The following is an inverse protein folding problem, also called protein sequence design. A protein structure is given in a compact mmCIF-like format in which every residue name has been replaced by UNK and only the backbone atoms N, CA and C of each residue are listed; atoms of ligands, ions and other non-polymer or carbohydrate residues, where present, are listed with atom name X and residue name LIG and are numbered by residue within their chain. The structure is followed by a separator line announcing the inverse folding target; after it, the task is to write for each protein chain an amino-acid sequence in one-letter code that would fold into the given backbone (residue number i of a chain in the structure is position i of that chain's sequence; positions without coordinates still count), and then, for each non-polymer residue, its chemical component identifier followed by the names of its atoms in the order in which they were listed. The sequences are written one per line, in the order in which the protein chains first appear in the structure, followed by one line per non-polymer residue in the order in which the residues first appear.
data_IF_636859402816
#
_entry.id   IF_636859402816
#
_cell.length_a   1.000
_cell.length_b   1.000
_cell.length_c   1.000
_cell.angle_alpha   90.00
_cell.angle_beta   90.00
_cell.angle_gamma   90.00
#
_symmetry.space_group_name_H-M   'P 1'
#
loop_
_entity.id
_entity.type
_entity.pdbx_description
1 polymer ?
#
# COMPACT_ATOMS: atom_id res chain seq x y z
N UNK A 1 18.02 13.82 0.97
CA UNK A 1 19.65 13.57 0.15
C UNK A 1 20.50 13.87 1.02
N UNK A 2 20.53 13.45 2.15
CA UNK A 2 21.62 13.87 3.46
C UNK A 2 21.37 12.58 4.73
N UNK A 3 21.49 12.31 4.79
CA UNK A 3 21.48 11.28 5.99
C UNK A 3 22.16 10.02 6.11
N UNK A 4 23.07 9.73 5.15
CA UNK A 4 23.96 8.35 5.24
C UNK A 4 25.23 8.90 5.00
N UNK A 5 26.43 8.52 6.45
CA UNK A 5 27.44 8.19 6.30
C UNK A 5 27.87 8.60 7.88
N UNK A 6 28.25 7.61 8.98
CA UNK A 6 28.52 7.64 9.79
C UNK A 6 29.31 6.09 10.02
N UNK A 7 30.22 5.90 9.94
CA UNK A 7 31.54 4.78 10.41
C UNK A 7 32.16 5.56 11.53
N UNK A 8 31.77 4.06 12.35
CA UNK A 8 32.52 3.97 13.89
C UNK A 8 33.99 3.28 13.60
N UNK A 9 35.46 4.31 13.80
CA UNK A 9 36.43 3.52 13.93
C UNK A 9 36.79 2.37 15.22
N UNK A 10 37.57 1.57 14.58
CA UNK A 10 37.76 0.87 15.52
C UNK A 10 38.77 0.57 16.96
N UNK A 11 38.43 -0.02 17.31
CA UNK A 11 39.78 -0.56 18.78
C UNK A 11 40.29 -2.08 18.56
N UNK A 12 41.23 -2.08 18.47
CA UNK A 12 42.08 -3.16 18.39
C UNK A 12 41.98 -3.51 20.27
N UNK A 13 42.62 -5.05 20.24
CA UNK A 13 42.78 -5.75 21.61
C UNK A 13 42.94 -7.16 22.18
N UNK A 14 43.29 -7.85 21.71
CA UNK A 14 44.15 -9.16 22.06
C UNK A 14 43.51 -9.97 22.86
N UNK A 15 44.06 -11.07 22.34
CA UNK A 15 44.20 -12.42 23.23
C UNK A 15 45.18 -12.79 24.05
N UNK A 16 44.87 -13.60 25.20
CA UNK A 16 45.09 -14.60 24.76
C UNK A 16 45.17 -16.01 25.74
N UNK A 17 44.68 -16.97 25.36
CA UNK A 17 45.15 -18.40 25.30
C UNK A 17 44.63 -18.98 27.05
N UNK A 18 44.50 -20.79 27.05
CA UNK A 18 44.92 -21.52 27.33
C UNK A 18 43.72 -22.86 27.86
N UNK A 19 43.54 -23.40 27.61
CA UNK A 19 43.80 -24.81 27.87
C UNK A 19 43.21 -25.69 28.91
N UNK A 20 42.51 -26.82 28.29
CA UNK A 20 42.58 -28.00 29.24
C UNK A 20 41.41 -28.64 29.78
N UNK A 21 40.68 -29.71 29.11
CA UNK A 21 41.29 -31.19 29.17
C UNK A 21 40.49 -31.47 30.57
N UNK A 22 39.26 -32.49 30.36
CA UNK A 22 39.51 -34.00 30.56
C UNK A 22 37.77 -34.61 31.04
N UNK A 23 37.35 -35.43 30.43
CA UNK A 23 36.61 -36.41 30.57
C UNK A 23 35.54 -36.78 32.21
N UNK A 24 34.63 -37.27 32.25
CA UNK A 24 34.31 -38.14 33.28
C UNK A 24 32.56 -38.10 33.17
N UNK A 25 32.08 -39.35 32.85
CA UNK A 25 30.98 -39.86 33.32
C UNK A 25 29.92 -40.23 34.23
N UNK A 26 29.71 -39.94 34.99
CA UNK A 26 28.88 -40.78 35.98
C UNK A 26 27.33 -40.03 35.74
N UNK A 27 26.49 -40.80 35.80
CA UNK A 27 24.81 -40.87 36.14
C UNK A 27 24.55 -40.93 37.55
N UNK A 28 23.78 -39.66 38.31
CA UNK A 28 23.25 -40.29 39.53
C UNK A 28 22.18 -39.08 39.67
N UNK A 29 20.72 -39.96 39.25
CA UNK A 29 19.68 -38.93 39.74
C UNK A 29 19.86 -38.90 41.21
N UNK A 30 19.35 -37.52 41.20
CA UNK A 30 19.41 -37.16 42.70
C UNK A 30 17.85 -36.59 42.62
N UNK A 31 17.15 -36.86 43.25
CA UNK A 31 16.06 -36.54 43.75
C UNK A 31 15.87 -35.29 44.79
N UNK A 32 16.11 -33.90 44.34
CA UNK A 32 15.84 -33.11 45.44
C UNK A 32 14.48 -32.57 45.86
N UNK A 33 14.54 -32.77 47.23
CA UNK A 33 13.08 -32.31 47.68
C UNK A 33 13.30 -30.77 47.87
N UNK A 34 12.44 -29.82 47.26
CA UNK A 34 11.55 -28.78 46.47
C UNK A 34 10.94 -28.26 48.11
N UNK A 35 11.76 -27.45 49.13
CA UNK A 35 10.76 -27.21 50.00
C UNK A 35 9.76 -26.22 49.55
N UNK A 36 8.44 -26.45 50.45
CA UNK A 36 7.38 -26.35 50.20
C UNK A 36 6.86 -24.40 49.13
N UNK A 37 7.64 -23.69 49.98
CA UNK A 37 7.94 -22.26 49.64
C UNK A 37 8.65 -22.15 48.04
N UNK A 38 9.55 -22.90 47.60
CA UNK A 38 10.12 -22.88 45.95
C UNK A 38 9.38 -24.02 44.92
N UNK A 39 8.13 -24.48 46.04
CA UNK A 39 7.43 -25.11 44.75
C UNK A 39 5.82 -24.39 45.20
N UNK A 40 5.33 -23.36 45.50
CA UNK A 40 4.64 -22.08 45.34
C UNK A 40 5.45 -21.25 44.61
N UNK A 41 6.57 -21.09 44.19
CA UNK A 41 7.61 -19.44 43.93
C UNK A 41 7.50 -20.49 42.47
N UNK A 42 7.60 -21.48 42.26
CA UNK A 42 7.57 -22.40 40.38
C UNK A 42 5.81 -22.11 39.98
N UNK A 43 5.02 -22.99 40.62
CA UNK A 43 3.33 -22.61 40.74
C UNK A 43 3.17 -21.58 40.19
N UNK A 44 3.63 -20.44 40.66
CA UNK A 44 3.20 -19.15 40.39
C UNK A 44 3.89 -18.20 39.17
N UNK A 45 5.12 -19.24 38.89
CA UNK A 45 5.73 -18.39 37.75
C UNK A 45 5.03 -19.21 36.58
N UNK A 46 5.00 -20.53 36.91
CA UNK A 46 4.13 -21.40 35.64
C UNK A 46 2.93 -20.88 35.13
N UNK A 47 2.31 -20.50 36.37
CA UNK A 47 0.89 -19.40 36.18
C UNK A 47 1.02 -18.38 35.79
N UNK A 48 2.22 -17.91 35.91
CA UNK A 48 2.26 -16.20 35.05
C UNK A 48 2.95 -16.39 33.81
N UNK A 49 3.61 -17.63 33.34
CA UNK A 49 4.20 -17.71 32.15
C UNK A 49 2.57 -18.61 31.56
N UNK A 50 1.72 -18.85 31.64
CA UNK A 50 0.28 -19.47 31.19
C UNK A 50 -0.67 -18.33 31.05
N UNK A 51 -0.70 -17.66 32.00
CA UNK A 51 -1.28 -16.35 31.71
C UNK A 51 -0.78 -15.36 30.59
N UNK A 52 0.45 -15.21 30.22
CA UNK A 52 0.96 -14.37 29.38
C UNK A 52 1.04 -15.03 28.02
N UNK A 53 0.68 -16.43 27.86
CA UNK A 53 0.79 -17.23 26.11
C UNK A 53 -0.74 -17.59 26.03
N UNK A 54 -1.95 -16.43 26.78
CA UNK A 54 -3.14 -16.57 26.62
C UNK A 54 -3.92 -15.07 26.49
N UNK A 55 -2.75 -14.49 25.98
CA UNK A 55 -2.84 -13.18 24.88
C UNK A 55 -2.40 -13.51 23.53
N UNK A 56 -3.78 -14.09 22.86
CA UNK A 56 -3.94 -14.05 21.73
C UNK A 56 -3.52 -13.08 20.56
N UNK A 57 -3.36 -13.26 19.58
CA UNK A 57 -2.82 -11.95 18.35
C UNK A 57 -4.16 -10.78 18.89
N UNK A 58 -3.37 -9.89 19.11
CA UNK A 58 -4.14 -8.33 18.96
C UNK A 58 -4.75 -8.56 17.54
N UNK A 59 -5.87 -8.68 17.09
CA UNK A 59 -5.93 -8.10 15.47
C UNK A 59 -6.05 -7.07 15.39
N UNK A 60 -5.01 -6.24 14.91
CA UNK A 60 -5.06 -4.94 14.28
C UNK A 60 -6.55 -4.57 14.11
N UNK A 61 -7.08 -3.43 14.73
CA UNK A 61 -8.61 -3.19 14.66
C UNK A 61 -8.50 -2.33 13.66
N UNK A 62 -9.16 -2.05 12.18
CA UNK A 62 -9.24 -1.46 11.00
C UNK A 62 -9.65 -0.20 11.96
N UNK A 63 -8.82 0.75 11.74
CA UNK A 63 -9.24 2.37 12.60
C UNK A 63 -9.02 3.15 11.48
N UNK A 64 -10.62 3.47 10.54
CA UNK A 64 -11.17 4.66 9.45
C UNK A 64 -10.95 6.20 10.79
N UNK A 65 -10.40 6.68 10.69
CA UNK A 65 -9.89 8.31 11.30
C UNK A 65 -10.63 9.60 9.99
N UNK A 66 -12.37 9.92 10.77
CA UNK A 66 -12.96 10.77 9.91
C UNK A 66 -12.99 12.30 10.75
N UNK A 67 -12.31 13.16 9.64
CA UNK A 67 -11.75 14.00 10.42
C UNK A 67 -12.70 15.13 9.43
N UNK A 68 -13.81 16.01 9.94
CA UNK A 68 -14.31 17.11 8.63
C UNK A 68 -15.55 17.18 9.04
N UNK A 69 -16.45 18.21 9.01
CA UNK A 69 -17.55 18.33 9.65
C UNK A 69 -18.27 18.58 7.88
N UNK A 70 -19.13 18.11 7.63
CA UNK A 70 -20.10 18.14 6.08
C UNK A 70 -19.62 17.66 5.08
N UNK A 71 -19.79 16.31 4.74
CA UNK A 71 -19.64 15.13 4.16
C UNK A 71 -21.28 14.26 4.67
N UNK A 72 -22.36 14.36 3.84
CA UNK A 72 -23.23 13.41 4.35
C UNK A 72 -22.96 11.90 3.79
N UNK A 73 -22.34 10.93 4.48
CA UNK A 73 -21.81 9.63 4.42
C UNK A 73 -22.93 8.76 4.31
N UNK A 74 -23.31 7.99 3.02
CA UNK A 74 -24.41 7.21 2.84
C UNK A 74 -24.55 5.95 3.73
N UNK A 75 -25.81 5.74 4.48
CA UNK A 75 -25.63 4.93 5.94
C UNK A 75 -25.86 3.43 4.71
N UNK A 76 -24.81 2.59 4.81
CA UNK A 76 -24.90 1.05 4.49
C UNK A 76 -25.06 0.12 5.49
N UNK A 77 -25.79 -0.73 4.66
CA UNK A 77 -25.86 -2.28 5.62
C UNK A 77 -25.14 -3.09 4.78
N UNK A 78 -24.39 -4.05 5.83
CA UNK A 78 -23.57 -5.27 4.89
C UNK A 78 -24.12 -6.60 5.91
N UNK A 79 -25.23 -7.11 5.30
CA UNK A 79 -25.44 -8.41 6.35
C UNK A 79 -24.25 -9.78 5.87
N UNK A 80 -23.83 -10.19 7.38
CA UNK A 80 -23.35 -11.56 7.39
C UNK A 80 -23.88 -12.48 5.90
N UNK A 81 -23.20 -12.75 5.33
CA UNK A 81 -23.15 -13.63 3.80
C UNK A 81 -23.42 -15.29 4.55
N UNK A 82 -24.69 -15.46 3.85
CA UNK A 82 -25.14 -17.07 4.49
C UNK A 82 -24.30 -17.78 4.30
N UNK A 83 -23.73 -18.51 4.72
CA UNK A 83 -22.86 -19.60 4.69
C UNK A 83 -20.82 -19.09 5.07
N UNK A 84 -20.80 -18.11 5.26
CA UNK A 84 -19.52 -17.30 5.76
C UNK A 84 -19.00 -17.79 6.96
N UNK A 85 -19.69 -18.16 7.46
CA UNK A 85 -19.04 -18.71 9.04
C UNK A 85 -18.16 -20.57 8.66
N UNK A 86 -18.54 -20.79 7.64
CA UNK A 86 -17.43 -21.85 7.02
C UNK A 86 -16.87 -21.47 6.23
N UNK A 87 -16.98 -20.25 5.93
CA UNK A 87 -15.94 -19.95 4.81
C UNK A 87 -14.72 -19.41 5.24
N UNK A 88 -13.27 -19.59 4.58
CA UNK A 88 -11.78 -18.30 4.94
C UNK A 88 -12.00 -17.26 5.53
N UNK A 89 -12.89 -16.98 4.75
CA UNK A 89 -13.05 -15.14 4.61
C UNK A 89 -14.37 -15.10 5.38
N UNK A 90 -14.22 -13.20 6.12
CA UNK A 90 -15.57 -12.90 6.02
C UNK A 90 -15.69 -11.60 5.15
N UNK A 91 -16.78 -11.94 4.14
CA UNK A 91 -16.88 -11.28 3.14
C UNK A 91 -17.71 -9.71 3.68
N UNK A 92 -18.46 -10.24 4.26
CA UNK A 92 -19.24 -8.72 5.06
C UNK A 92 -18.36 -7.96 5.31
N UNK A 93 -17.51 -8.21 6.54
CA UNK A 93 -16.58 -7.41 7.11
C UNK A 93 -15.85 -6.80 5.92
N UNK A 94 -15.09 -7.26 5.12
CA UNK A 94 -14.39 -7.23 4.15
C UNK A 94 -14.92 -5.99 3.23
N UNK A 95 -15.99 -6.23 3.22
CA UNK A 95 -16.78 -5.41 1.93
C UNK A 95 -17.20 -4.19 3.14
N UNK A 96 -17.60 -4.25 4.18
CA UNK A 96 -18.24 -3.03 4.91
C UNK A 96 -16.70 -1.97 4.98
N UNK A 97 -15.41 -2.32 4.98
CA UNK A 97 -14.11 -1.81 5.43
C UNK A 97 -13.82 -1.07 4.33
N UNK A 98 -13.97 -1.93 3.11
CA UNK A 98 -13.75 -1.57 1.88
C UNK A 98 -14.20 -0.03 1.86
N UNK A 99 -15.87 -0.15 1.93
CA UNK A 99 -16.91 0.93 1.32
C UNK A 99 -16.88 2.13 2.41
N UNK A 100 -16.68 2.11 3.93
CA UNK A 100 -15.90 2.67 4.96
C UNK A 100 -14.73 3.47 4.61
N UNK A 101 -13.55 3.02 4.18
CA UNK A 101 -12.17 3.48 3.96
C UNK A 101 -12.31 4.23 2.46
N UNK A 102 -13.40 4.02 1.94
CA UNK A 102 -13.64 4.73 0.68
C UNK A 102 -14.07 6.47 1.08
N UNK A 103 -14.71 6.97 2.26
CA UNK A 103 -14.65 7.99 2.85
C UNK A 103 -16.54 8.05 2.26
N UNK A 104 -16.90 7.82 1.61
CA UNK A 104 -18.81 7.59 0.98
C UNK A 104 -19.67 7.02 1.82
N UNK A 105 -19.20 6.05 2.50
CA UNK A 105 -20.03 4.87 3.39
C UNK A 105 -20.19 5.33 4.82
N UNK A 106 -21.21 5.26 5.52
CA UNK A 106 -21.21 4.82 6.69
C UNK A 106 -21.32 3.80 7.11
N UNK A 107 -21.27 2.65 7.68
CA UNK A 107 -21.32 1.52 7.72
C UNK A 107 -22.39 1.77 9.38
N UNK A 108 -23.60 0.69 8.70
CA UNK A 108 -24.69 0.20 10.02
C UNK A 108 -24.13 -1.46 10.04
N UNK A 109 -24.39 -1.37 11.90
CA UNK A 109 -24.77 -2.58 11.99
C UNK A 109 -25.87 -3.66 11.55
N UNK A 110 -25.60 -5.18 10.75
CA UNK A 110 -26.68 -5.57 10.63
C UNK A 110 -26.12 -7.21 10.80
N UNK A 111 -25.70 -7.11 12.26
CA UNK A 111 -25.18 -8.55 12.26
C UNK A 111 -25.84 -9.56 12.54
N UNK A 112 -27.45 -8.88 13.20
CA UNK A 112 -28.19 -9.67 13.66
C UNK A 112 -29.74 -10.08 12.44
N UNK A 113 -28.69 -9.58 11.04
CA UNK A 113 -29.57 -9.87 10.01
C UNK A 113 -29.73 -11.02 9.34
N UNK A 114 -30.69 -11.94 8.71
CA UNK A 114 -30.90 -12.96 8.12
C UNK A 114 -31.41 -12.79 6.86
N UNK A 115 -30.20 -12.30 6.22
CA UNK A 115 -30.70 -11.53 4.80
C UNK A 115 -29.50 -12.16 3.71
N UNK A 116 -30.04 -12.58 2.92
CA UNK A 116 -29.09 -13.33 1.37
C UNK A 116 -29.66 -12.75 0.25
N UNK A 117 -29.38 -12.81 -0.58
CA UNK A 117 -30.13 -12.97 -2.09
C UNK A 117 -31.47 -12.85 -2.90
N UNK A 118 -31.68 -14.26 -1.71
CA UNK A 118 -32.70 -14.77 -2.20
C UNK A 118 -34.04 -13.90 -1.51
N UNK A 119 -33.80 -12.96 -0.48
CA UNK A 119 -34.69 -12.47 0.56
C UNK A 119 -34.93 -11.12 0.20
N UNK A 120 -36.76 -11.21 0.68
CA UNK A 120 -37.20 -9.93 0.71
C UNK A 120 -37.62 -8.91 1.63
N UNK A 121 -36.41 -7.73 1.61
CA UNK A 121 -36.26 -7.04 3.01
C UNK A 121 -37.52 -6.23 3.28
N UNK A 122 -37.82 -5.96 4.46
CA UNK A 122 -38.72 -5.57 5.46
C UNK A 122 -38.23 -4.03 5.01
N UNK A 123 -39.14 -3.31 4.43
CA UNK A 123 -38.19 -1.74 4.11
C UNK A 123 -38.49 -0.91 5.07
N UNK A 124 -39.78 -1.04 5.82
CA UNK A 124 -40.08 -0.30 6.99
C UNK A 124 -39.12 -0.37 7.79
N UNK A 125 -38.61 -1.11 8.27
CA UNK A 125 -37.46 -2.08 9.58
C UNK A 125 -36.13 -1.08 8.97
N UNK A 126 -35.95 -1.49 7.81
CA UNK A 126 -34.70 -0.92 7.48
C UNK A 126 -34.62 0.80 7.73
N UNK A 127 -35.90 1.48 6.70
CA UNK A 127 -35.75 2.39 7.18
C UNK A 127 -35.17 3.06 8.25
N UNK A 128 -36.42 2.29 9.55
CA UNK A 128 -36.39 2.76 11.06
C UNK A 128 -34.58 2.76 11.77
N UNK A 129 -33.92 2.17 11.17
CA UNK A 129 -32.59 1.94 11.27
C UNK A 129 -31.76 3.24 10.49
N UNK A 130 -32.12 3.96 9.45
CA UNK A 130 -31.77 5.20 8.70
C UNK A 130 -30.90 4.38 8.10
N UNK A 131 -31.24 3.35 7.18
CA UNK A 131 -30.43 2.62 6.47
C UNK A 131 -31.20 3.17 4.85
N UNK A 132 -30.13 3.46 4.14
CA UNK A 132 -29.90 3.83 2.41
C UNK A 132 -29.80 2.72 1.70
N UNK A 133 -28.70 1.93 1.73
CA UNK A 133 -28.70 0.97 0.69
C UNK A 133 -28.15 -0.50 1.83
N UNK A 134 -28.51 -1.23 1.49
CA UNK A 134 -28.53 -2.62 2.15
C UNK A 134 -27.94 -4.02 0.80
N UNK A 135 -27.10 -4.49 1.10
CA UNK A 135 -26.48 -5.83 0.69
C UNK A 135 -26.68 -7.07 1.61
N UNK A 136 -27.00 -7.64 0.99
CA UNK A 136 -27.27 -9.83 1.10
C UNK A 136 -26.64 -10.55 0.30
N UNK A 137 -26.81 -11.99 1.07
CA UNK A 137 -25.89 -12.89 0.17
C UNK A 137 -25.67 -13.61 0.96
N UNK A 138 -24.91 -14.99 -0.19
CA UNK A 138 -24.76 -15.68 0.61
C UNK A 138 -23.03 -16.34 -0.41
N UNK A 139 -22.27 -17.42 0.25
CA UNK A 139 -21.16 -18.20 -0.24
C UNK A 139 -21.39 -19.67 0.01
N UNK A 140 -21.44 -19.99 -1.31
CA UNK A 140 -21.26 -21.66 -1.06
C UNK A 140 -20.05 -22.63 -1.49
N UNK A 141 -19.48 -23.15 -0.76
CA UNK A 141 -18.49 -24.14 -0.77
C UNK A 141 -18.78 -25.34 -2.65
N UNK A 142 -18.25 -25.25 -3.32
CA UNK A 142 -18.87 -26.36 -4.58
C UNK A 142 -17.88 -27.44 -3.96
N UNK A 143 -18.35 -28.54 -4.88
CA UNK A 143 -17.65 -29.94 -4.87
C UNK A 143 -16.49 -30.02 -5.50
N UNK A 144 -16.10 -28.89 -6.24
CA UNK A 144 -14.77 -28.80 -7.10
C UNK A 144 -13.86 -28.33 -5.54
N UNK A 145 -14.34 -27.41 -4.57
CA UNK A 145 -13.58 -26.61 -3.76
C UNK A 145 -13.52 -25.04 -3.91
N UNK A 146 -14.00 -24.94 -5.41
CA UNK A 146 -14.35 -23.41 -5.09
C UNK A 146 -15.78 -23.24 -4.64
N UNK A 147 -15.43 -21.56 -4.60
CA UNK A 147 -16.73 -21.00 -3.50
C UNK A 147 -17.48 -19.94 -4.77
N UNK A 148 -19.03 -20.22 -4.45
CA UNK A 148 -19.81 -19.59 -5.13
C UNK A 148 -20.10 -18.59 -4.17
N UNK A 149 -20.30 -17.13 -4.66
CA UNK A 149 -20.49 -15.66 -4.34
C UNK A 149 -21.80 -15.56 -5.03
N UNK A 150 -22.81 -15.08 -3.98
CA UNK A 150 -23.84 -14.53 -4.73
C UNK A 150 -24.26 -13.18 -3.96
N UNK A 151 -24.67 -11.89 -4.31
CA UNK A 151 -24.88 -10.93 -3.44
C UNK A 151 -26.32 -10.44 -4.47
N UNK A 152 -27.05 -9.28 -3.50
CA UNK A 152 -28.18 -8.57 -4.22
C UNK A 152 -27.68 -7.34 -3.59
N UNK A 153 -28.25 -6.46 -4.08
CA UNK A 153 -28.02 -5.13 -3.24
C UNK A 153 -29.58 -4.13 -3.43
N UNK A 154 -29.56 -3.49 -2.14
CA UNK A 154 -31.27 -2.63 -2.55
C UNK A 154 -30.86 -1.74 -2.46
N UNK A 155 -31.64 -0.53 -2.63
CA UNK A 155 -32.09 0.90 -2.63
C UNK A 155 -33.02 0.77 -1.30
N UNK A 156 -32.95 0.75 -0.52
CA UNK A 156 -33.93 0.99 0.76
C UNK A 156 -34.89 2.26 0.88
N UNK A 157 -34.80 3.46 0.29
CA UNK A 157 -35.07 4.54 0.38
C UNK A 157 -36.24 4.22 -0.42
N UNK A 158 -36.05 3.91 -2.09
CA UNK A 158 -36.90 3.27 -2.96
C UNK A 158 -37.50 2.34 -2.80
N UNK A 159 -37.31 1.21 -2.04
CA UNK A 159 -37.46 0.03 -1.92
C UNK A 159 -37.66 -0.98 -3.20
N UNK A 160 -36.42 -1.15 -3.44
CA UNK A 160 -36.23 -0.99 -5.18
C UNK A 160 -34.72 -2.11 -5.26
N UNK A 161 -34.72 -3.12 -6.01
CA UNK A 161 -33.43 -3.85 -6.26
C UNK A 161 -32.66 -3.18 -7.38
N UNK A 162 -31.31 -2.57 -7.03
CA UNK A 162 -30.44 -2.03 -7.64
C UNK A 162 -29.52 -3.16 -8.53
N UNK A 163 -29.55 -4.56 -8.28
CA UNK A 163 -28.56 -5.55 -8.74
C UNK A 163 -27.89 -6.68 -8.30
N UNK A 164 -27.38 -7.39 -8.97
CA UNK A 164 -26.71 -8.67 -8.20
C UNK A 164 -25.19 -8.67 -8.70
N UNK A 165 -24.57 -9.80 -7.68
CA UNK A 165 -23.43 -9.87 -8.06
C UNK A 165 -23.20 -11.05 -7.81
N UNK A 166 -22.53 -12.51 -8.90
CA UNK A 166 -22.17 -13.68 -8.81
C UNK A 166 -20.41 -13.23 -8.99
N UNK A 167 -19.91 -14.05 -8.34
CA UNK A 167 -18.58 -14.61 -8.35
C UNK A 167 -18.24 -16.01 -8.49
N UNK A 168 -17.34 -16.99 -8.64
CA UNK A 168 -16.75 -18.04 -8.65
C UNK A 168 -15.00 -18.66 -8.59
N UNK A 169 -15.33 -18.61 -7.37
CA UNK A 169 -13.43 -18.15 -6.85
C UNK A 169 -13.05 -20.08 -6.45
N UNK A 170 -11.20 -19.36 -6.42
CA UNK A 170 -10.80 -20.73 -5.68
C UNK A 170 -10.88 -19.99 -3.99
N UNK A 171 -10.19 -21.02 -3.12
CA UNK A 171 -10.90 -20.62 -1.74
C UNK A 171 -9.27 -19.48 -1.64
N UNK A 172 -8.27 -19.19 -2.14
CA UNK A 172 -7.49 -18.52 -2.40
C UNK A 172 -7.89 -16.95 -2.62
N UNK A 173 -8.71 -17.03 -3.42
CA UNK A 173 -9.03 -15.59 -4.05
C UNK A 173 -10.21 -15.32 -3.54
N UNK A 174 -10.36 -15.60 -2.31
CA UNK A 174 -11.94 -15.39 -1.84
C UNK A 174 -11.65 -13.52 -1.16
N UNK A 175 -10.94 -13.03 -0.69
CA UNK A 175 -10.33 -12.10 -0.75
C UNK A 175 -10.78 -11.52 -1.60
N UNK A 176 -10.12 -11.49 -2.14
CA UNK A 176 -10.33 -10.69 -3.69
C UNK A 176 -11.41 -10.50 -4.17
N UNK A 177 -12.17 -11.79 -4.55
CA UNK A 177 -13.63 -11.75 -4.63
C UNK A 177 -14.62 -10.59 -4.09
N UNK A 178 -13.86 -10.73 -2.95
CA UNK A 178 -14.67 -9.48 -0.77
C UNK A 178 -14.61 -8.28 -2.05
N UNK A 179 -13.36 -7.99 -1.94
CA UNK A 179 -12.96 -6.77 -2.93
C UNK A 179 -13.28 -6.58 -4.28
N UNK A 180 -13.68 -7.29 -5.16
CA UNK A 180 -14.28 -6.79 -6.34
C UNK A 180 -16.06 -7.03 -5.92
N UNK A 181 -16.67 -7.63 -5.21
CA UNK A 181 -18.16 -7.48 -4.68
C UNK A 181 -17.95 -5.83 -4.03
N UNK A 182 -17.08 -5.52 -2.74
CA UNK A 182 -17.30 -3.66 -2.48
C UNK A 182 -16.95 -3.00 -4.03
N UNK A 183 -16.07 -3.28 -5.17
CA UNK A 183 -15.93 -2.48 -6.02
C UNK A 183 -16.94 -2.12 -6.59
N UNK A 184 -18.02 -3.23 -6.84
CA UNK A 184 -19.45 -3.88 -7.83
C UNK A 184 -20.38 -2.66 -6.80
N UNK A 185 -20.40 -2.84 -5.68
CA UNK A 185 -21.21 -1.84 -4.73
C UNK A 185 -21.37 -0.89 -4.52
N UNK A 186 -19.58 -0.38 -4.14
CA UNK A 186 -19.30 1.18 -4.65
C UNK A 186 -19.74 1.89 -6.15
N UNK A 187 -19.86 0.81 -6.99
CA UNK A 187 -19.71 1.51 -8.44
C UNK A 187 -21.36 1.61 -8.93
N UNK A 188 -22.29 0.58 -8.25
CA UNK A 188 -23.81 0.42 -8.15
C UNK A 188 -23.99 1.77 -7.57
N UNK A 189 -23.90 2.38 -6.69
CA UNK A 189 -23.93 3.55 -5.42
C UNK A 189 -23.35 4.70 -5.77
N UNK A 190 -22.09 5.34 -6.08
CA UNK A 190 -21.45 6.25 -7.05
C UNK A 190 -21.87 6.66 -8.23
N UNK A 191 -21.94 5.53 -9.05
CA UNK A 191 -21.56 5.63 -10.53
C UNK A 191 -20.13 5.46 -10.73
N UNK A 192 -18.72 5.66 -9.87
CA UNK A 192 -18.08 5.52 -10.07
C UNK A 192 -16.98 4.01 -9.77
N UNK A 193 -16.32 3.54 -10.72
CA UNK A 193 -15.13 2.38 -10.54
C UNK A 193 -14.56 2.08 -8.96
N UNK A 194 -15.43 1.34 -8.43
CA UNK A 194 -14.33 0.70 -7.40
C UNK A 194 -12.69 0.70 -7.69
N UNK A 195 -11.99 0.88 -6.77
CA UNK A 195 -10.39 0.37 -6.06
C UNK A 195 -10.06 -0.04 -5.53
N UNK A 196 -10.89 -1.24 -4.60
CA UNK A 196 -10.42 -2.22 -3.49
C UNK A 196 -9.92 -3.20 -4.19
N UNK A 197 -10.37 -4.12 -5.05
CA UNK A 197 -9.83 -5.64 -5.95
C UNK A 197 -8.29 -4.90 -6.59
N UNK A 198 -7.81 -4.27 -5.90
CA UNK A 198 -6.53 -3.87 -6.43
C UNK A 198 -5.18 -4.19 -5.44
N UNK A 199 -3.96 -3.69 -6.12
CA UNK A 199 -2.67 -4.27 -5.19
C UNK A 199 -1.90 -2.91 -4.61
N UNK A 200 -1.19 -3.03 -3.69
CA UNK A 200 -0.26 -2.12 -3.60
C UNK A 200 1.35 -2.78 -2.96
N UNK A 201 2.57 -1.89 -3.99
CA UNK A 201 3.38 -2.25 -3.47
C UNK A 201 4.41 -1.37 -2.64
N UNK A 202 5.02 -1.75 -1.62
CA UNK A 202 6.09 -1.16 -0.70
C UNK A 202 7.23 -2.11 -0.02
N UNK A 203 8.12 -0.62 0.37
CA UNK A 203 9.08 -1.73 0.98
C UNK A 203 9.13 -1.42 2.53
N UNK A 204 9.79 -2.97 3.18
CA UNK A 204 10.10 -2.79 4.82
C UNK A 204 11.66 -2.96 4.34
N UNK A 205 11.98 -2.37 5.91
CA UNK A 205 13.32 -2.67 6.37
C UNK A 205 13.33 -3.14 7.51
N UNK A 206 13.67 -4.18 8.05
CA UNK A 206 14.03 -5.07 9.42
C UNK A 206 14.77 -5.44 9.73
N UNK A 207 15.36 -5.88 10.59
CA UNK A 207 16.47 -6.58 11.24
C UNK A 207 17.66 -6.71 9.83
N UNK A 208 17.68 -5.46 9.44
CA UNK A 208 19.26 -5.05 8.63
C UNK A 208 18.55 -5.89 6.97
N UNK A 209 17.83 -6.18 6.99
CA UNK A 209 16.78 -7.04 5.58
C UNK A 209 15.62 -6.00 5.21
N UNK A 210 15.69 -5.83 3.55
CA UNK A 210 14.99 -4.62 2.50
C UNK A 210 14.36 -6.31 2.43
N UNK A 211 12.51 -5.66 2.60
CA UNK A 211 11.60 -7.04 1.34
C UNK A 211 10.73 -5.77 0.82
N UNK A 212 10.77 -5.98 -0.13
CA UNK A 212 9.83 -5.66 -1.13
C UNK A 212 8.41 -6.22 -1.06
N UNK A 213 7.22 -5.83 -0.97
CA UNK A 213 6.06 -6.57 -0.69
C UNK A 213 4.81 -6.55 -1.84
N UNK A 214 4.09 -7.30 -2.01
CA UNK A 214 2.76 -7.10 -2.81
C UNK A 214 1.72 -7.31 -1.68
N UNK A 215 0.64 -6.28 -1.31
CA UNK A 215 -0.11 -6.52 -0.77
C UNK A 215 -1.42 -6.41 -1.36
N UNK A 216 -2.97 -6.53 -1.19
CA UNK A 216 -4.41 -6.23 -1.24
C UNK A 216 -3.88 -4.88 -1.12
N UNK A 217 -5.27 -3.89 -1.34
CA UNK A 217 -5.17 -2.50 -1.18
C UNK A 217 -5.50 -2.11 0.17
N UNK A 218 -5.73 -2.71 0.94
CA UNK A 218 -6.21 -2.25 2.14
C UNK A 218 -5.12 -2.97 3.35
N UNK A 219 -4.18 -3.08 2.85
CA UNK A 219 -2.34 -3.68 3.18
C UNK A 219 -2.39 -5.30 3.97
N UNK A 220 -4.06 -5.80 3.90
CA UNK A 220 -4.08 -7.05 3.97
C UNK A 220 -3.31 -8.16 2.90
N UNK A 221 -3.05 -9.64 3.76
CA UNK A 221 -2.72 -10.67 2.39
C UNK A 221 -1.25 -10.50 1.88
N UNK A 222 -0.55 -9.70 2.31
CA UNK A 222 1.08 -9.73 1.73
C UNK A 222 1.95 -10.13 1.50
N UNK A 223 2.02 -10.67 0.62
CA UNK A 223 3.60 -11.29 -0.39
C UNK A 223 4.59 -10.91 -0.93
N UNK A 224 5.90 -11.50 -0.11
CA UNK A 224 7.17 -10.82 -0.69
C UNK A 224 7.26 -10.92 -1.78
N UNK A 225 7.43 -10.47 -2.36
CA UNK A 225 8.24 -10.64 -4.11
C UNK A 225 9.72 -10.46 -3.84
N UNK A 226 10.53 -9.80 -3.14
CA UNK A 226 11.32 -10.12 -3.38
C UNK A 226 12.58 -9.73 -1.84
N UNK A 227 13.34 -10.18 -1.32
CA UNK A 227 13.87 -9.70 0.14
C UNK A 227 15.60 -9.97 -0.28
N UNK A 228 16.32 -8.85 0.23
CA UNK A 228 18.23 -8.52 0.21
C UNK A 228 17.77 -8.10 1.44
N UNK A 229 19.60 -8.26 1.42
CA UNK A 229 20.53 -7.75 2.45
C UNK A 229 20.73 -6.33 2.28
N UNK A 230 20.39 -5.58 0.69
CA UNK A 230 21.03 -4.44 0.27
C UNK A 230 19.25 -3.76 -0.09
N UNK A 231 19.56 -2.40 -0.18
CA UNK A 231 18.64 -1.72 -0.42
C UNK A 231 17.65 -1.69 -1.08
N UNK A 232 16.65 -2.12 -1.32
CA UNK A 232 15.36 -1.89 -2.47
C UNK A 232 14.93 -0.65 -2.07
N UNK A 233 14.29 0.20 -3.53
CA UNK A 233 13.94 1.81 -3.20
C UNK A 233 12.90 1.23 -4.60
N UNK A 234 12.04 2.85 -4.67
CA UNK A 234 11.50 2.98 -6.18
C UNK A 234 10.58 2.18 -6.42
N UNK A 235 10.21 1.28 -5.87
CA UNK A 235 8.77 0.18 -6.64
C UNK A 235 7.70 1.25 -7.65
N UNK A 236 7.67 0.55 -8.58
CA UNK A 236 6.67 1.11 -9.69
C UNK A 236 5.98 0.40 -10.45
N UNK A 237 4.76 0.10 -10.42
CA UNK A 237 3.70 -1.15 -10.73
C UNK A 237 4.07 -0.33 -12.51
N UNK A 238 3.42 -1.60 -13.38
CA UNK A 238 3.54 -1.23 -14.79
C UNK A 238 1.96 -1.81 -15.07
N UNK A 239 2.12 -1.12 -16.33
CA UNK A 239 0.02 -0.32 -16.20
C UNK A 239 -1.00 -1.56 -16.43
N UNK A 240 -0.20 -2.70 -16.62
CA UNK A 240 -0.94 -4.09 -16.72
C UNK A 240 -1.22 -4.76 -15.30
N UNK A 241 -0.32 -3.96 -14.36
CA UNK A 241 -0.54 -4.64 -13.17
C UNK A 241 -0.05 -6.27 -13.19
N UNK A 242 1.14 -6.85 -13.97
CA UNK A 242 2.02 -8.13 -14.18
C UNK A 242 3.46 -7.91 -13.42
N UNK A 243 3.78 -6.82 -13.35
CA UNK A 243 5.05 -6.24 -13.12
C UNK A 243 5.34 -5.25 -12.58
N UNK A 244 6.50 -5.04 -11.62
CA UNK A 244 7.19 -3.78 -10.67
C UNK A 244 8.79 -3.53 -11.57
N UNK A 245 9.13 -2.36 -11.72
CA UNK A 245 10.34 -1.98 -11.60
C UNK A 245 10.48 -1.44 -10.48
N UNK A 246 11.81 -1.36 -9.86
CA UNK A 246 12.20 -1.14 -8.55
C UNK A 246 14.00 -1.03 -8.86
N UNK A 247 14.73 0.00 -8.06
CA UNK A 247 16.21 0.20 -7.64
C UNK A 247 16.42 -1.00 -6.59
N UNK A 248 17.23 -1.97 -7.03
CA UNK A 248 18.00 -2.88 -6.34
C UNK A 248 19.34 -2.42 -5.92
N UNK A 249 19.86 -2.66 -4.94
CA UNK A 249 21.61 -2.48 -4.16
C UNK A 249 22.61 -3.16 -4.59
N UNK A 250 21.99 -4.55 -4.83
CA UNK A 250 22.90 -5.78 -4.80
C UNK A 250 23.62 -6.11 -5.36
N UNK A 251 23.93 -5.51 -6.37
CA UNK A 251 25.28 -4.95 -7.48
C UNK A 251 25.86 -4.12 -6.45
N UNK A 252 26.00 -3.64 -5.24
CA UNK A 252 26.49 -2.41 -4.96
C UNK A 252 26.25 -0.86 -5.27
N UNK A 253 25.66 -0.93 -6.08
CA UNK A 253 25.17 0.38 -7.04
C UNK A 253 23.75 0.08 -7.35
N UNK A 254 23.23 1.06 -7.16
CA UNK A 254 21.80 1.24 -7.59
C UNK A 254 21.49 0.52 -9.18
N UNK A 255 20.61 -0.23 -9.31
CA UNK A 255 20.30 -0.82 -10.49
C UNK A 255 18.79 -0.39 -10.69
N UNK A 256 18.27 -0.86 -11.60
CA UNK A 256 16.89 -0.67 -12.16
C UNK A 256 16.72 -2.41 -12.59
N UNK A 257 15.86 -2.74 -12.01
CA UNK A 257 15.01 -4.16 -12.23
C UNK A 257 13.29 -4.07 -12.63
N UNK A 258 12.81 -4.79 -13.70
CA UNK A 258 11.69 -5.22 -14.08
C UNK A 258 11.40 -6.87 -13.39
N UNK A 259 10.75 -7.25 -12.36
CA UNK A 259 9.83 -8.23 -11.68
C UNK A 259 8.43 -8.52 -12.25
N UNK A 260 8.52 -9.80 -12.61
CA UNK A 260 7.34 -10.43 -13.30
C UNK A 260 6.76 -11.03 -11.76
N UNK A 261 5.94 -10.57 -11.37
CA UNK A 261 4.86 -11.11 -9.77
C UNK A 261 4.60 -12.53 -9.94
N UNK A 262 4.32 -12.95 -10.95
CA UNK A 262 3.84 -14.00 -10.96
C UNK A 262 4.72 -15.37 -11.47
N UNK A 263 5.92 -14.77 -12.01
CA UNK A 263 6.56 -15.77 -12.11
C UNK A 263 7.90 -16.01 -11.11
N UNK A 264 7.94 -14.55 -10.47
CA UNK A 264 9.19 -14.14 -9.95
C UNK A 264 10.33 -13.98 -10.69
N UNK A 265 10.64 -13.97 -12.32
CA UNK A 265 11.59 -13.64 -13.00
C UNK A 265 11.83 -11.90 -12.78
N UNK A 266 13.29 -12.00 -12.93
CA UNK A 266 13.84 -10.63 -12.81
C UNK A 266 14.85 -10.32 -13.85
N UNK A 267 14.89 -8.83 -14.45
CA UNK A 267 15.55 -8.51 -15.57
C UNK A 267 16.40 -7.04 -15.07
N UNK A 268 17.21 -6.97 -15.56
CA UNK A 268 17.90 -5.29 -15.28
C UNK A 268 17.28 -4.88 -16.60
N UNK A 269 16.66 -3.59 -16.26
CA UNK A 269 16.51 -2.82 -17.54
C UNK A 269 17.39 -1.50 -17.80
N UNK A 270 18.33 -0.81 -16.26
CA UNK A 270 18.83 0.27 -16.47
C UNK A 270 19.98 -0.11 -15.57
N UNK A 271 21.53 -0.43 -15.98
CA UNK A 271 22.69 -0.55 -15.64
C UNK A 271 23.88 0.21 -15.96
N UNK A 272 23.47 1.41 -16.04
CA UNK A 272 24.64 2.42 -16.73
C UNK A 272 25.20 2.73 -15.41
N UNK A 273 27.00 3.29 -16.31
CA UNK A 273 27.53 4.11 -15.09
C UNK A 273 27.11 5.05 -14.56
N UNK A 274 27.24 5.02 -13.07
CA UNK A 274 26.48 5.90 -12.09
C UNK A 274 25.29 5.11 -11.34
N UNK A 275 24.21 6.46 -11.40
CA UNK A 275 23.56 6.17 -10.42
C UNK A 275 22.08 5.74 -11.38
N UNK A 276 21.59 4.76 -11.35
CA UNK A 276 20.13 3.99 -12.09
C UNK A 276 18.96 4.21 -10.56
N UNK A 277 17.99 4.84 -11.14
CA UNK A 277 16.84 5.22 -9.95
C UNK A 277 15.82 5.71 -10.04
N UNK A 278 14.72 5.61 -9.53
CA UNK A 278 13.14 5.93 -9.48
C UNK A 278 12.86 6.25 -10.77
N UNK A 279 12.66 5.25 -11.19
CA UNK A 279 12.19 4.20 -12.70
C UNK A 279 10.05 4.89 -12.55
N UNK A 280 10.23 5.21 -13.55
CA UNK A 280 8.17 5.23 -13.83
C UNK A 280 8.05 4.22 -15.31
N UNK A 281 6.87 3.88 -15.22
CA UNK A 281 6.47 3.22 -16.21
C UNK A 281 5.72 4.04 -17.52
N UNK A 282 6.25 4.19 -18.55
CA UNK A 282 4.91 4.60 -19.61
C UNK A 282 3.73 3.86 -19.37
N UNK A 283 2.56 4.90 -20.26
CA UNK A 283 1.89 3.92 -19.85
C UNK A 283 1.42 3.05 -20.88
N UNK A 284 1.32 2.77 -22.31
CA UNK A 284 1.96 1.82 -22.82
C UNK A 284 2.66 0.53 -22.61
N UNK A 285 3.55 0.77 -21.25
CA UNK A 285 4.46 -0.78 -20.65
C UNK A 285 5.10 -0.55 -21.72
N UNK A 286 5.85 0.16 -22.72
CA UNK A 286 7.02 -0.65 -23.70
C UNK A 286 7.95 0.29 -23.28
N UNK A 287 8.25 1.42 -21.98
CA UNK A 287 9.65 1.71 -21.70
C UNK A 287 9.44 2.64 -20.52
N UNK A 288 10.26 2.87 -19.83
CA UNK A 288 10.32 3.31 -18.49
C UNK A 288 10.74 4.56 -18.25
N UNK A 289 10.46 5.35 -17.97
CA UNK A 289 11.86 7.19 -17.65
C UNK A 289 12.20 6.59 -16.22
N UNK A 290 13.39 6.90 -16.84
CA UNK A 290 14.69 6.56 -14.88
C UNK A 290 15.35 7.91 -14.76
N UNK A 291 15.90 8.16 -13.99
CA UNK A 291 17.03 9.27 -13.67
C UNK A 291 17.79 7.99 -13.85
N UNK A 292 19.56 8.94 -14.82
CA UNK A 292 20.68 8.24 -14.93
C UNK A 292 21.35 9.64 -14.30
N UNK A 293 22.72 8.91 -14.19
CA UNK A 293 23.84 9.79 -13.95
C UNK A 293 25.10 9.48 -15.07
N UNK A 294 24.76 9.10 -15.58
CA UNK A 294 25.59 8.18 -16.50
C UNK A 294 26.21 9.05 -17.29
N UNK A 295 26.21 10.18 -17.88
CA UNK A 295 26.68 11.27 -18.79
C UNK A 295 26.84 12.82 -17.97
N UNK A 296 27.18 12.13 -16.55
CA UNK A 296 27.91 13.91 -16.01
C UNK A 296 26.17 13.64 -14.71
N UNK A 297 25.81 14.74 -14.13
CA UNK A 297 24.58 15.08 -13.36
C UNK A 297 23.48 13.69 -13.90
N UNK A 298 22.73 13.91 -12.72
CA UNK A 298 21.34 13.62 -12.35
C UNK A 298 20.61 13.98 -13.49
N UNK A 299 20.03 13.11 -14.44
CA UNK A 299 18.96 13.57 -15.61
C UNK A 299 17.82 12.08 -16.00
N UNK A 300 16.73 12.91 -16.59
CA UNK A 300 15.87 11.68 -16.94
C UNK A 300 16.42 11.10 -18.46
N UNK A 301 16.22 10.05 -18.29
CA UNK A 301 16.31 9.41 -19.62
C UNK A 301 14.68 7.93 -19.82
N UNK A 302 14.55 8.06 -21.23
CA UNK A 302 13.61 6.74 -21.49
C UNK A 302 14.19 5.56 -21.89
N UNK A 303 14.49 4.54 -21.25
CA UNK A 303 14.81 3.52 -21.50
C UNK A 303 13.79 2.36 -22.08
N UNK A 304 13.94 1.95 -23.16
CA UNK A 304 12.85 1.03 -23.79
C UNK A 304 12.80 -0.44 -22.83
N UNK A 305 12.30 -1.09 -22.35
CA UNK A 305 12.16 -2.35 -22.05
C UNK A 305 12.61 -3.39 -22.90
N UNK A 306 12.49 -3.45 -24.18
CA UNK A 306 12.61 -4.78 -25.14
C UNK A 306 14.38 -4.28 -25.50
N UNK A 307 14.77 -3.36 -25.86
CA UNK A 307 16.17 -3.17 -26.23
C UNK A 307 16.87 -2.85 -24.96
N UNK A 308 16.34 -2.11 -24.38
CA UNK A 308 17.23 -1.53 -23.36
C UNK A 308 18.17 -0.12 -23.86
N UNK A 309 18.02 0.23 -24.90
CA UNK A 309 18.08 1.38 -25.52
C UNK A 309 17.78 2.26 -24.38
N UNK A 310 18.64 3.52 -24.42
CA UNK A 310 18.69 4.75 -23.43
C UNK A 310 18.63 5.91 -23.97
N UNK A 311 17.16 7.09 -24.35
CA UNK A 311 17.39 8.70 -24.90
C UNK A 311 17.41 9.01 -23.76
N UNK A 312 18.05 10.18 -23.65
CA UNK A 312 17.97 11.13 -22.93
C UNK A 312 16.94 12.22 -23.03
N UNK A 313 16.40 12.53 -22.19
CA UNK A 313 15.21 13.22 -22.32
C UNK A 313 15.55 14.95 -22.03
N UNK A 314 16.36 14.76 -20.78
CA UNK A 314 16.56 15.89 -19.98
C UNK A 314 18.41 16.43 -19.75
N UNK A 315 18.34 17.84 -20.18
CA UNK A 315 19.87 18.71 -19.96
C UNK A 315 20.07 19.51 -19.19
N UNK A 316 19.26 19.62 -18.28
CA UNK A 316 19.18 20.93 -17.28
C UNK A 316 20.74 20.45 -16.41
N UNK A 317 21.39 21.40 -15.95
CA UNK A 317 22.48 22.05 -14.98
C UNK A 317 22.19 21.43 -13.95
N UNK A 318 20.73 21.44 -13.59
CA UNK A 318 20.62 20.95 -12.16
C UNK A 318 20.39 18.92 -11.98
N UNK A 319 19.73 18.68 -10.61
CA UNK A 319 19.61 17.00 -10.55
C UNK A 319 18.24 17.23 -11.45
N UNK A 320 17.94 16.21 -11.77
CA UNK A 320 15.93 15.72 -12.62
C UNK A 320 16.11 14.63 -12.09
N UNK A 321 14.62 14.42 -11.40
CA UNK A 321 15.04 12.65 -10.62
C UNK A 321 13.45 13.06 -10.35
N UNK A 322 12.96 11.55 -9.80
CA UNK A 322 11.57 11.29 -9.82
C UNK A 322 10.27 11.23 -10.96
N UNK A 323 10.59 11.00 -11.96
CA UNK A 323 9.54 11.11 -13.34
C UNK A 323 8.07 10.43 -12.73
N UNK A 324 7.54 11.21 -12.91
CA UNK A 324 6.08 10.24 -13.03
C UNK A 324 5.04 10.93 -14.44
N UNK A 325 4.61 9.84 -15.17
CA UNK A 325 3.83 10.20 -16.41
C UNK A 325 2.48 10.71 -16.11
N UNK A 326 2.24 11.88 -17.08
CA UNK A 326 0.51 12.12 -16.70
C UNK A 326 -0.63 10.99 -17.32
N UNK A 327 -1.69 11.02 -16.85
CA UNK A 327 -2.81 10.12 -17.00
C UNK A 327 -2.44 9.88 -18.35
N UNK A 328 -2.61 11.13 -19.30
CA UNK A 328 -2.69 10.73 -20.84
C UNK A 328 -1.34 10.31 -21.93
N UNK A 329 -0.14 10.24 -20.85
CA UNK A 329 0.94 9.80 -21.11
C UNK A 329 1.57 11.30 -22.07
N UNK A 330 0.98 11.68 -22.28
CA UNK A 330 1.36 13.14 -22.84
C UNK A 330 2.33 13.86 -22.88
N UNK A 331 2.80 14.12 -21.09
CA UNK A 331 3.38 15.11 -19.93
C UNK A 331 4.37 13.66 -19.11
N UNK A 332 5.46 14.60 -18.39
CA UNK A 332 5.74 13.72 -17.88
C UNK A 332 6.29 15.11 -16.85
N UNK A 333 5.52 14.56 -14.73
CA UNK A 333 6.29 15.27 -14.12
C UNK A 333 7.30 15.08 -13.42
N UNK A 334 7.76 15.71 -12.87
CA UNK A 334 9.29 15.38 -12.04
C UNK A 334 9.48 16.52 -11.46
N UNK A 335 10.79 15.99 -10.27
CA UNK A 335 11.46 16.95 -9.51
C UNK A 335 12.93 17.65 -10.20
N UNK A 336 12.78 18.80 -10.10
CA UNK A 336 14.89 19.74 -10.01
C UNK A 336 14.54 20.50 -9.55
N UNK A 337 15.93 20.96 -9.11
CA UNK A 337 16.40 21.51 -8.70
C UNK A 337 17.03 22.50 -9.61
N UNK A 338 16.78 22.85 -10.48
CA UNK A 338 17.43 23.65 -11.36
C UNK A 338 17.16 25.32 -11.16
N UNK A 339 16.18 25.44 -10.57
CA UNK A 339 15.59 26.75 -10.17
C UNK A 339 16.45 27.31 -8.53
N UNK A 340 17.26 26.57 -8.14
CA UNK A 340 18.08 26.44 -6.99
C UNK A 340 17.56 25.46 -5.63
N UNK A 341 16.00 25.04 -5.94
CA UNK A 341 15.63 23.87 -4.79
C UNK A 341 14.72 22.91 -5.42
N UNK A 342 14.81 21.82 -5.03
CA UNK A 342 13.63 20.92 -5.48
C UNK A 342 12.12 21.65 -5.52
N UNK A 343 11.37 21.45 -6.93
CA UNK A 343 10.34 21.46 -7.19
C UNK A 343 10.04 21.04 -8.46
N UNK A 344 8.65 20.93 -8.49
CA UNK A 344 8.21 20.14 -9.40
C UNK A 344 8.22 20.66 -10.92
N UNK A 345 8.59 19.98 -11.48
CA UNK A 345 8.49 20.58 -13.41
C UNK A 345 7.49 19.57 -13.79
N UNK A 346 6.81 20.04 -15.17
CA UNK A 346 6.30 20.09 -16.03
C UNK A 346 6.76 19.62 -17.60
N UNK A 347 7.49 18.63 -18.28
CA UNK A 347 7.67 18.77 -19.53
C UNK A 347 6.88 17.52 -20.77
N UNK A 348 6.55 17.90 -22.16
CA UNK A 348 6.47 17.08 -23.28
C UNK A 348 7.23 15.13 -22.51
N UNK A 349 6.78 14.53 -22.81
CA UNK A 349 7.11 13.06 -22.21
C UNK A 349 8.01 12.38 -23.21
N UNK A 350 7.83 13.15 -24.29
CA UNK A 350 9.06 12.69 -25.04
C UNK A 350 10.43 14.11 -25.19
N UNK A 351 10.48 14.88 -24.26
CA UNK A 351 11.18 15.67 -24.00
C UNK A 351 10.99 16.86 -24.11
N UNK A 352 11.62 18.01 -24.13
CA UNK A 352 11.73 19.49 -24.71
C UNK A 352 11.52 20.36 -23.54
N UNK A 353 10.68 21.22 -23.43
CA UNK A 353 10.83 23.08 -22.34
C UNK A 353 10.36 22.00 -21.28
N UNK A 354 11.17 22.64 -20.08
CA UNK A 354 10.18 22.14 -18.70
C UNK A 354 9.91 23.72 -18.52
N UNK A 355 8.68 23.24 -17.15
CA UNK A 355 7.53 24.46 -16.64
C UNK A 355 7.58 24.16 -15.43
N UNK A 356 8.07 25.01 -14.90
CA UNK A 356 7.70 25.17 -12.93
C UNK A 356 6.39 24.75 -12.37
N UNK A 357 5.78 23.70 -11.96
CA UNK A 357 4.28 23.69 -11.57
C UNK A 357 4.33 23.77 -10.11
N UNK A 358 5.54 23.56 -9.21
CA UNK A 358 4.82 23.98 -7.60
C UNK A 358 5.54 25.37 -7.33
N UNK A 359 5.17 26.71 -6.81
CA UNK A 359 5.90 27.82 -6.57
C UNK A 359 5.64 28.28 -4.85
N UNK A 360 4.77 27.11 -4.34
CA UNK A 360 4.52 27.18 -3.13
C UNK A 360 5.67 26.33 -1.92
N UNK A 361 6.61 27.26 -1.08
CA UNK A 361 7.07 25.66 -0.30
C UNK A 361 8.61 26.24 -0.91
N UNK A 362 9.11 26.07 -0.28
CA UNK A 362 10.88 25.76 -0.37
C UNK A 362 11.65 24.78 -1.06
N UNK A 363 10.70 23.48 -0.38
CA UNK A 363 11.07 22.01 -1.47
C UNK A 363 10.01 21.39 -1.28
N UNK A 364 9.53 20.58 -3.14
CA UNK A 364 8.52 19.97 -3.33
C UNK A 364 9.20 18.80 -4.07
N UNK A 365 8.67 17.64 -3.49
CA UNK A 365 9.02 16.11 -4.16
C UNK A 365 8.14 15.22 -4.23
N UNK A 366 8.43 13.92 -5.07
CA UNK A 366 7.46 12.80 -5.35
C UNK A 366 6.28 13.03 -5.88
N UNK A 367 6.53 13.81 -7.44
CA UNK A 367 5.27 14.43 -8.15
C UNK A 367 3.87 12.57 -8.61
N UNK A 368 2.77 12.87 -8.07
CA UNK A 368 2.30 11.19 -8.76
C UNK A 368 0.88 12.51 -9.09
N UNK A 369 1.03 12.22 -10.42
CA UNK A 369 -0.51 12.47 -11.08
C UNK A 369 -1.55 11.57 -10.91
N UNK A 370 -2.82 12.14 -10.87
CA UNK A 370 -4.27 11.65 -10.67
C UNK A 370 -4.03 10.50 -12.06
N UNK A 371 -4.83 9.40 -11.99
CA UNK A 371 -5.17 8.32 -13.36
C UNK A 371 -6.43 9.18 -13.71
N UNK A 372 -7.39 10.57 -13.41
CA UNK A 372 -8.17 11.23 -13.97
C UNK A 372 -7.58 12.43 -14.66
N UNK A 373 -6.52 13.16 -14.45
CA UNK A 373 -5.20 13.77 -14.92
C UNK A 373 -6.13 15.49 -14.20
N UNK A 374 -6.95 15.54 -13.27
CA UNK A 374 -7.11 16.33 -12.45
C UNK A 374 -6.07 16.73 -11.32
N UNK A 375 -5.77 15.95 -10.49
CA UNK A 375 -4.83 16.02 -9.79
C UNK A 375 -3.37 15.68 -9.63
N UNK A 376 -2.50 16.69 -9.09
CA UNK A 376 -1.82 16.06 -8.55
C UNK A 376 -0.99 15.97 -7.13
N UNK A 377 -0.33 15.02 -6.39
CA UNK A 377 -0.47 14.61 -5.19
C UNK A 377 1.12 15.03 -5.08
N UNK A 378 1.70 15.49 -4.00
CA UNK A 378 2.88 15.91 -4.18
C UNK A 378 3.30 16.02 -2.32
N UNK A 379 5.02 15.57 -2.26
CA UNK A 379 5.46 16.26 -0.71
C UNK A 379 6.08 17.33 -0.54
N UNK A 380 5.81 18.18 0.38
CA UNK A 380 6.07 19.75 0.33
C UNK A 380 6.66 19.44 1.77
N UNK A 381 7.55 20.21 1.85
CA UNK A 381 8.21 20.70 3.46
C UNK A 381 8.47 21.93 3.94
N UNK A 382 7.18 21.82 4.78
CA UNK A 382 6.85 22.92 5.74
C UNK A 382 7.27 22.75 7.10
N UNK A 383 7.54 23.78 7.61
CA UNK A 383 8.41 24.27 9.17
C UNK A 383 9.08 22.79 9.71
N UNK A 384 9.86 22.39 8.50
CA UNK A 384 11.23 20.73 8.41
C UNK A 384 10.16 20.10 8.49
N UNK A 385 9.01 19.92 8.32
CA UNK A 385 8.03 18.92 8.31
C UNK A 385 8.07 18.71 6.81
N UNK A 386 7.78 17.00 6.44
CA UNK A 386 7.36 16.58 4.94
C UNK A 386 5.88 16.02 5.50
N UNK A 387 4.82 17.33 4.49
CA UNK A 387 3.56 16.99 4.37
C UNK A 387 3.04 16.53 2.88
N UNK A 388 1.94 15.79 3.01
CA UNK A 388 1.41 15.47 1.86
C UNK A 388 0.01 16.83 1.45
N UNK A 389 0.63 17.64 -0.05
CA UNK A 389 -0.26 18.14 -0.65
C UNK A 389 -1.00 17.72 -2.30
N UNK A 390 -2.43 18.59 -2.40
CA UNK A 390 -2.85 17.84 -3.42
C UNK A 390 -3.21 19.32 -4.04
N UNK A 391 -3.09 19.51 -5.37
CA UNK A 391 -2.94 20.83 -6.03
C UNK A 391 -4.04 19.73 -6.99
N UNK A 392 -5.02 21.07 -7.72
CA UNK A 392 -5.87 20.93 -8.65
C UNK A 392 -5.22 21.41 -9.98
N UNK A 393 -5.00 20.76 -11.16
CA UNK A 393 -4.39 21.32 -11.98
C UNK A 393 -4.52 22.04 -12.55
N UNK A 394 -6.27 21.88 -13.00
CA UNK A 394 -6.59 23.02 -13.66
C UNK A 394 -6.85 24.40 -13.02
N UNK A 395 -7.23 24.35 -11.60
CA UNK A 395 -7.15 26.02 -11.39
C UNK A 395 -5.78 26.19 -10.47
N UNK A 396 -4.59 25.60 -10.19
CA UNK A 396 -3.52 25.74 -9.21
C UNK A 396 -3.69 25.39 -7.78
N UNK A 397 -4.85 25.24 -7.21
CA UNK A 397 -5.22 25.60 -5.71
C UNK A 397 -4.58 24.55 -5.79
N UNK A 398 -3.47 24.64 -3.88
CA UNK A 398 -3.26 23.69 -3.12
C UNK A 398 -3.98 23.52 -1.86
N UNK A 399 -4.30 22.14 -1.76
CA UNK A 399 -4.19 22.03 -0.15
C UNK A 399 -3.61 21.05 0.67
N UNK A 400 -2.85 20.51 1.60
CA UNK A 400 -1.92 20.46 2.37
C UNK A 400 -3.41 19.29 2.85
N UNK A 401 -3.45 17.55 3.03
CA UNK A 401 -4.14 16.93 3.17
C UNK A 401 -3.48 15.79 4.18
N UNK A 402 -2.83 16.32 4.52
CA UNK A 402 -2.08 15.26 6.05
C UNK A 402 -1.72 16.60 7.31
N UNK A 403 -2.00 15.85 8.25
CA UNK A 403 -1.04 16.51 9.78
C UNK A 403 0.36 15.71 10.15
N UNK A 404 0.61 14.50 9.55
CA UNK A 404 1.56 13.47 10.06
C UNK A 404 3.11 14.78 9.89
N UNK A 405 3.65 14.38 10.09
CA UNK A 405 5.41 14.77 9.76
C UNK A 405 6.29 13.95 8.76
N UNK A 406 6.27 13.18 8.78
CA UNK A 406 7.33 12.59 7.33
C UNK A 406 6.50 11.44 6.57
N UNK A 407 5.38 12.22 5.61
CA UNK A 407 4.84 11.76 4.63
C UNK A 407 6.22 11.46 3.44
N UNK A 408 5.77 10.39 2.82
CA UNK A 408 6.82 10.31 1.58
C UNK A 408 5.94 9.79 0.55
N UNK A 409 5.98 9.01 -0.75
CA UNK A 409 6.03 8.59 -1.79
C UNK A 409 4.42 8.53 -2.10
N UNK A 410 3.79 9.31 -2.25
CA UNK A 410 1.92 9.48 -2.34
C UNK A 410 1.84 8.80 -3.84
N UNK A 411 0.91 7.43 -3.78
CA UNK A 411 0.34 7.01 -4.92
C UNK A 411 -1.03 6.80 -5.17
N UNK A 412 -1.62 7.35 -5.98
CA UNK A 412 -3.15 7.25 -6.31
C UNK A 412 -3.62 6.12 -6.56
N UNK A 413 -4.95 5.69 -6.14
CA UNK A 413 -5.59 4.69 -6.61
C UNK A 413 -5.79 4.80 -7.67
N UNK A 414 -6.60 3.79 -8.80
CA UNK A 414 -6.34 4.19 -10.31
C UNK A 414 -7.79 4.60 -10.18
N UNK A 415 -9.08 4.57 -9.36
CA UNK A 415 -10.05 5.57 -9.42
C UNK A 415 -10.12 7.07 -8.81
N UNK A 416 -8.63 7.43 -8.84
CA UNK A 416 -8.60 8.84 -8.25
C UNK A 416 -9.21 10.08 -7.10
N UNK A 417 -9.71 8.95 -5.71
CA UNK A 417 -10.54 8.65 -5.22
C UNK A 417 -9.37 8.77 -3.82
N UNK A 418 -8.45 7.84 -3.85
CA UNK A 418 -7.91 8.11 -2.36
C UNK A 418 -6.31 7.55 -3.38
N UNK A 419 -5.29 8.42 -2.20
CA UNK A 419 -4.20 8.33 -2.03
C UNK A 419 -3.43 7.07 -0.91
N UNK A 420 -2.48 6.18 -1.47
CA UNK A 420 -1.74 5.62 -0.77
C UNK A 420 -0.32 6.60 -0.10
N UNK A 421 0.44 6.53 1.12
CA UNK A 421 1.55 7.00 1.40
C UNK A 421 2.09 6.98 2.32
N UNK A 422 3.79 6.29 2.94
CA UNK A 422 4.16 5.89 3.72
C UNK A 422 4.22 7.37 5.23
N UNK A 423 4.26 7.52 6.25
CA UNK A 423 4.32 8.44 7.10
C UNK A 423 4.78 7.75 8.18
N UNK A 424 5.09 8.77 9.80
CA UNK A 424 5.27 8.07 10.69
C UNK A 424 4.05 8.61 11.82
N UNK A 425 3.41 7.67 12.22
CA UNK A 425 1.96 7.72 12.93
C UNK A 425 2.37 7.41 14.30
N UNK A 426 2.13 8.43 14.85
CA UNK A 426 2.26 8.24 16.81
C UNK A 426 3.50 7.57 16.89
N UNK A 427 4.49 8.31 16.11
CA UNK A 427 5.89 7.70 16.44
C UNK A 427 6.14 6.33 15.74
N UNK A 428 5.74 5.60 15.05
CA UNK A 428 5.77 4.66 13.99
C UNK A 428 5.35 5.04 12.18
N UNK A 429 6.31 3.76 11.97
CA UNK A 429 6.21 3.78 10.50
C UNK A 429 4.77 3.21 10.00
N UNK A 430 3.90 3.67 9.00
CA UNK A 430 2.59 3.11 8.56
C UNK A 430 2.84 3.50 7.23
N UNK A 431 1.35 2.75 6.54
CA UNK A 431 1.02 2.70 5.55
C UNK A 431 -0.08 3.63 5.82
N UNK A 432 -0.67 4.55 5.00
CA UNK A 432 -1.54 5.42 5.72
C UNK A 432 -2.38 5.50 3.86
N UNK A 433 -3.88 5.53 4.27
CA UNK A 433 -4.90 6.18 2.71
C UNK A 433 -5.14 7.63 3.02
N UNK A 434 -5.22 8.06 2.17
CA UNK A 434 -6.43 9.74 2.47
C UNK A 434 -7.49 10.09 1.67
N UNK A 435 -8.63 10.25 1.75
CA UNK A 435 -9.32 10.51 0.55
C UNK A 435 -8.38 12.30 0.01
N UNK A 436 -8.61 12.29 -1.28
CA UNK A 436 -7.82 13.13 -1.98
C UNK A 436 -8.32 14.72 -1.19
N UNK A 437 -9.44 15.33 -0.83
CA UNK A 437 -9.72 16.34 0.14
C UNK A 437 -8.85 16.06 1.07
N UNK A 438 -8.38 15.26 2.15
CA UNK A 438 -8.09 14.68 3.35
C UNK A 438 -8.82 14.47 4.36
N UNK A 439 -10.01 14.62 4.28
CA UNK A 439 -11.40 14.35 5.50
C UNK A 439 -11.27 12.90 6.35
N UNK A 440 -11.02 11.60 4.88
CA UNK A 440 -10.85 10.16 5.52
C UNK A 440 -9.23 10.03 5.37
N UNK A 441 -8.85 9.19 6.48
CA UNK A 441 -7.60 8.91 6.70
C UNK A 441 -7.78 7.58 7.53
N UNK A 442 -7.32 6.54 6.46
CA UNK A 442 -7.03 4.86 7.42
C UNK A 442 -5.88 4.46 7.04
N UNK A 443 -5.39 3.96 8.86
CA UNK A 443 -4.41 3.04 8.66
C UNK A 443 -4.51 1.83 7.65
N UNK A 444 -3.59 1.16 6.97
CA UNK A 444 -3.57 0.16 6.69
C UNK A 444 -3.06 -1.19 6.95
N UNK A 445 -3.32 -2.29 6.73
CA UNK A 445 -2.46 -3.65 7.29
C UNK A 445 -1.11 -3.26 6.90
N UNK A 446 0.08 -3.90 7.43
CA UNK A 446 1.75 -3.69 7.02
C UNK A 446 2.08 -4.83 7.46
N UNK A 447 3.34 -4.96 7.33
CA UNK A 447 4.58 -6.25 7.93
C UNK A 447 4.83 -5.07 8.73
N UNK A 448 5.68 -5.43 9.80
CA UNK A 448 5.55 -4.67 11.18
C UNK A 448 7.64 -3.91 10.14
N UNK A 449 8.14 -3.24 10.68
CA UNK A 449 9.21 -2.32 10.16
C UNK A 449 9.18 -1.07 9.87
N UNK A 450 10.75 -0.63 9.11
CA UNK A 450 10.83 0.81 8.81
C UNK A 450 9.96 0.42 7.21
N UNK A 451 8.57 0.95 7.41
CA UNK A 451 7.15 0.89 6.19
C UNK A 451 7.60 2.05 5.23
N UNK A 452 7.95 1.97 3.84
CA UNK A 452 8.64 3.56 3.10
C UNK A 452 7.59 2.81 1.33
N UNK A 453 8.11 3.42 0.73
CA UNK A 453 7.75 3.98 -0.57
C UNK A 453 6.85 3.28 -1.61
N UNK A 454 5.75 3.34 -1.04
CA UNK A 454 4.34 2.56 -1.51
C UNK A 454 3.75 2.79 -2.65
N UNK A 455 3.37 2.23 -3.90
CA UNK A 455 2.96 2.47 -5.23
C UNK A 455 1.81 1.78 -5.50
N UNK A 456 0.35 2.36 -5.92
CA UNK A 456 -1.00 2.33 -5.78
C UNK A 456 -0.54 1.19 -7.33
N UNK A 457 -1.45 -0.37 -7.16
CA UNK A 457 -1.02 -1.43 -9.01
C UNK A 457 -2.69 -0.01 -9.50
N UNK A 458 -2.84 -0.33 -10.58
CA UNK A 458 -3.97 -0.35 -11.83
C UNK A 458 -4.85 -1.27 -11.19
N UNK A 459 -5.86 -1.19 -12.14
CA UNK A 459 -7.37 -1.86 -11.80
C UNK A 459 -6.63 -3.45 -12.73
N UNK A 460 -6.79 -3.92 -11.44
CA UNK A 460 -6.53 -5.65 -12.12
C UNK A 460 -7.67 -5.91 -13.75
N UNK A 461 -7.09 -6.72 -14.16
CA UNK A 461 -7.67 -6.80 -15.92
C UNK A 461 -8.55 -7.78 -15.61
N UNK A 462 -9.88 -7.92 -15.57
CA UNK A 462 -10.57 -9.22 -15.28
C UNK A 462 -10.22 -10.26 -16.26
N UNK A 463 -9.97 -11.44 -15.19
CA UNK A 463 -9.32 -12.83 -15.87
C UNK A 463 -10.40 -13.39 -16.47
#
# INVERSE_FOLDING_TARGET
MSRFFGLPRGFSGQNPLCAGVRSGVVEKTVFLGLKPVQMLRFMLRFVMVCLLLLVGPVMAQFRVEVTGVGMTQMPVAIAPFKGEAAAPQKLAAIVQADLERSGQFKGLDASGSAIDELSRPDWSAWRQRSTDALVGGSVTRLADGRYDIRARLWDVVKGQEKGEFRDTVPAGDLRQASHRLADWVYQQLTGTPGAFATRIAYVTKAGGRYTLWVADSDGEGAQAALASSEPIISPSWSPNGNQLAYVSFESRKPVVYVHEIASGRRRVVANFRGSNSAPAWSPDGRSIVATLSRDGGSQLFRVDIGSGEARRLTTSAGIDTEPAFSADGTALFFVSDRGGSPQIYRMPAQGGPAERVTFNGSYNISPAPSPDGRWLAYVSRVGGQFKLHVMDLASGQVSAITDTSADERPSFAPNSRLIVYATLAQGREALMTSTVDGRIKARLAGQGGDIREPDWGPMSARP
#
